data_IF_601317577453
#
_entry.id   IF_601317577453
#
_cell.length_a   1.000
_cell.length_b   1.000
_cell.length_c   1.000
_cell.angle_alpha   90.00
_cell.angle_beta   90.00
_cell.angle_gamma   90.00
#
_symmetry.space_group_name_H-M   'P 1'
#
loop_
_entity.id
_entity.type
_entity.pdbx_description
1 polymer ?
#
# COMPACT_ATOMS: atom_id res chain seq x y z
N UNK A 1 -25.35 3.98 -3.27
CA UNK A 1 -24.91 3.91 -1.81
C UNK A 1 -23.86 4.32 -1.94
N UNK A 2 -23.65 5.28 -0.91
CA UNK A 2 -22.51 6.04 -0.93
C UNK A 2 -20.95 5.59 -0.42
N UNK A 3 -20.34 4.85 -0.88
CA UNK A 3 -19.23 4.04 -0.71
C UNK A 3 -18.01 4.61 0.16
N UNK A 4 -18.13 6.13 0.54
CA UNK A 4 -16.94 7.31 0.82
C UNK A 4 -17.30 6.64 2.58
N UNK A 5 -18.85 5.84 2.90
CA UNK A 5 -18.37 5.38 4.37
C UNK A 5 -18.64 4.28 5.21
N UNK A 6 -18.63 3.26 3.96
CA UNK A 6 -18.64 2.30 4.05
C UNK A 6 -17.26 1.57 4.71
N UNK A 7 -17.56 0.18 5.34
CA UNK A 7 -16.40 -0.41 6.13
C UNK A 7 -16.38 -1.91 5.96
N UNK A 8 -15.45 -2.52 5.73
CA UNK A 8 -14.87 -3.84 4.82
C UNK A 8 -15.78 -4.62 6.47
N UNK A 9 -16.13 -6.07 5.86
CA UNK A 9 -16.20 -6.75 6.59
C UNK A 9 -15.50 -7.23 7.93
N UNK A 10 -14.50 -7.27 7.32
CA UNK A 10 -13.03 -8.18 8.30
C UNK A 10 -12.34 -6.83 8.46
N UNK A 11 -11.53 -6.58 9.49
CA UNK A 11 -10.88 -6.07 10.28
C UNK A 11 -9.47 -6.14 9.39
N UNK A 12 -8.57 -5.17 8.53
CA UNK A 12 -7.59 -5.60 7.73
C UNK A 12 -6.12 -5.45 8.35
N UNK A 13 -6.16 -5.62 9.69
CA UNK A 13 -5.16 -5.78 10.46
C UNK A 13 -4.85 -7.28 10.64
N UNK A 14 -6.18 -7.98 10.95
CA UNK A 14 -6.09 -9.06 11.04
C UNK A 14 -6.18 -9.67 10.05
N UNK A 15 -6.22 -9.38 9.07
CA UNK A 15 -6.40 -9.94 7.59
C UNK A 15 -4.75 -9.99 7.37
N UNK A 16 -4.01 -8.96 7.35
CA UNK A 16 -2.70 -8.67 7.42
C UNK A 16 -1.67 -9.66 8.16
N UNK A 17 -2.27 -9.74 9.46
CA UNK A 17 -1.30 -10.76 10.45
C UNK A 17 -2.26 -12.44 9.91
N UNK A 18 -2.94 -12.74 9.75
CA UNK A 18 -3.45 -13.97 9.04
C UNK A 18 -2.84 -14.55 7.60
N UNK A 19 -3.06 -13.52 7.01
CA UNK A 19 -2.28 -14.15 5.48
C UNK A 19 -0.81 -13.62 5.15
N UNK A 20 -0.52 -12.77 5.66
CA UNK A 20 0.90 -12.16 5.35
C UNK A 20 2.26 -12.13 6.72
N UNK A 21 1.47 -12.64 7.59
CA UNK A 21 2.06 -12.96 9.21
C UNK A 21 3.43 -11.95 9.63
N UNK A 22 4.23 -12.10 8.45
CA UNK A 22 5.42 -11.21 8.70
C UNK A 22 5.67 -9.82 8.52
N UNK A 23 4.21 -9.41 7.31
CA UNK A 23 4.06 -7.95 7.10
C UNK A 23 3.82 -7.26 8.39
N UNK A 24 3.49 -8.20 9.74
CA UNK A 24 3.26 -7.66 10.99
C UNK A 24 4.63 -6.51 11.56
N UNK A 25 5.40 -7.28 11.05
CA UNK A 25 6.61 -6.98 11.38
C UNK A 25 7.69 -5.36 10.58
N UNK A 26 6.63 -5.34 9.43
CA UNK A 26 6.72 -4.26 8.78
C UNK A 26 6.51 -4.30 7.21
N UNK A 27 5.79 -3.29 6.35
CA UNK A 27 5.83 -3.35 4.95
C UNK A 27 5.84 -1.82 4.17
N UNK A 28 5.32 -1.76 3.11
CA UNK A 28 5.35 -0.62 2.44
C UNK A 28 4.61 -0.91 0.96
N UNK A 29 3.29 -0.46 0.97
CA UNK A 29 2.38 -0.47 0.61
C UNK A 29 1.78 0.83 -0.26
N UNK A 30 1.76 0.60 -1.71
CA UNK A 30 1.04 1.28 -3.19
C UNK A 30 -0.26 1.30 -3.19
N UNK A 31 -0.78 2.07 -3.04
CA UNK A 31 -1.75 2.26 -4.17
C UNK A 31 -2.00 2.88 -5.77
N UNK A 32 -1.43 2.50 -6.79
CA UNK A 32 -1.17 3.45 -7.98
C UNK A 32 -2.53 3.12 -8.87
N UNK A 33 -2.93 4.14 -9.28
CA UNK A 33 -3.51 4.42 -10.33
C UNK A 33 -2.94 4.30 -11.91
N UNK A 34 -4.03 2.53 -12.29
CA UNK A 34 -4.21 2.02 -13.49
C UNK A 34 -4.04 0.86 -13.36
N UNK A 35 -4.49 0.27 -14.56
CA UNK A 35 -4.82 -1.18 -14.02
C UNK A 35 -3.81 -2.48 -15.11
N UNK A 36 -2.54 -2.21 -15.35
CA UNK A 36 -1.58 -2.52 -16.43
C UNK A 36 -0.55 -3.07 -15.47
N UNK A 37 -0.47 -3.72 -14.68
CA UNK A 37 0.50 -4.12 -13.63
C UNK A 37 2.06 -4.65 -14.25
N UNK A 38 2.11 -5.14 -15.60
CA UNK A 38 3.10 -5.71 -15.81
C UNK A 38 4.04 -3.87 -16.46
N UNK A 39 3.24 -3.48 -16.95
CA UNK A 39 3.71 -1.76 -17.09
C UNK A 39 4.40 -1.32 -15.92
N UNK A 40 3.07 -1.37 -14.88
CA UNK A 40 3.93 -0.52 -13.25
C UNK A 40 4.91 -1.19 -12.76
N UNK A 41 5.07 -3.05 -13.19
CA UNK A 41 6.21 -3.26 -12.66
C UNK A 41 7.75 -3.11 -13.21
N UNK A 42 7.61 -2.84 -14.54
CA UNK A 42 8.44 -2.23 -15.13
C UNK A 42 9.06 -1.00 -15.06
N UNK A 43 8.11 0.07 -14.83
CA UNK A 43 8.07 1.38 -14.32
C UNK A 43 8.91 1.15 -13.26
N UNK A 44 9.02 0.80 -12.13
CA UNK A 44 9.28 0.30 -10.80
C UNK A 44 10.83 -0.66 -10.67
N UNK A 45 11.14 -0.68 -12.42
CA UNK A 45 12.41 -1.91 -12.41
C UNK A 45 12.19 -3.03 -12.02
N UNK A 46 11.08 -3.94 -11.79
CA UNK A 46 10.95 -5.11 -11.97
C UNK A 46 11.31 -5.82 -13.18
N UNK A 47 12.26 -6.83 -12.81
CA UNK A 47 12.54 -7.70 -13.51
C UNK A 47 11.06 -8.77 -14.81
N UNK A 48 10.36 -8.46 -15.78
CA UNK A 48 10.01 -9.51 -16.10
C UNK A 48 10.16 -10.53 -17.10
N UNK A 49 11.31 -10.85 -17.00
CA UNK A 49 11.25 -12.14 -17.57
C UNK A 49 11.56 -12.91 -16.07
N UNK A 50 11.77 -12.69 -15.17
CA UNK A 50 11.45 -13.15 -13.10
C UNK A 50 10.42 -13.82 -12.69
N UNK A 51 9.06 -13.34 -13.59
CA UNK A 51 8.16 -12.82 -12.94
C UNK A 51 7.66 -14.17 -12.28
N UNK A 52 7.20 -14.28 -10.99
CA UNK A 52 6.46 -15.34 -10.53
C UNK A 52 5.28 -15.25 -10.03
N UNK A 53 4.09 -16.09 -10.32
CA UNK A 53 2.54 -16.05 -9.82
C UNK A 53 2.84 -16.54 -8.08
N UNK A 54 2.27 -15.73 -7.13
CA UNK A 54 2.11 -16.26 -5.95
C UNK A 54 1.49 -15.91 -4.74
N UNK A 55 0.24 -16.04 -3.97
CA UNK A 55 0.13 -15.35 -3.02
C UNK A 55 1.10 -15.09 -1.75
N UNK A 56 0.93 -14.04 -0.84
CA UNK A 56 1.86 -13.42 0.20
C UNK A 56 2.31 -15.01 0.98
N UNK A 57 1.64 -15.48 1.04
CA UNK A 57 2.56 -17.15 1.98
C UNK A 57 3.65 -17.54 0.87
N UNK A 58 3.50 -17.99 0.31
CA UNK A 58 4.65 -18.39 -0.89
C UNK A 58 5.21 -17.18 -1.09
N UNK A 59 5.16 -16.26 -1.11
CA UNK A 59 6.43 -14.87 -1.14
C UNK A 59 7.40 -14.96 0.21
N UNK A 60 7.00 -14.59 1.33
CA UNK A 60 7.15 -15.24 2.34
C UNK A 60 8.18 -16.43 2.64
N UNK A 61 7.96 -17.35 1.91
CA UNK A 61 8.79 -18.49 1.89
C UNK A 61 10.17 -18.44 0.97
N UNK A 62 9.81 -17.64 -0.23
CA UNK A 62 10.77 -17.68 -1.50
C UNK A 62 11.93 -16.55 -1.17
N UNK A 63 11.86 -15.85 -0.10
CA UNK A 63 12.57 -14.77 0.46
C UNK A 63 13.69 -14.84 1.24
N UNK A 64 14.39 -15.91 0.93
CA UNK A 64 15.73 -16.13 2.07
C UNK A 64 16.74 -15.10 1.97
N UNK A 65 16.41 -14.16 1.56
CA UNK A 65 18.12 -13.10 0.86
C UNK A 65 17.42 -12.07 1.71
N UNK A 66 18.15 -11.28 2.93
CA UNK A 66 17.76 -10.53 3.90
C UNK A 66 17.68 -9.27 2.93
N UNK A 67 18.26 -9.04 1.97
CA UNK A 67 18.61 -7.69 1.16
C UNK A 67 17.65 -7.71 -0.18
N UNK A 68 16.70 -8.66 -0.19
CA UNK A 68 15.62 -8.83 -1.37
C UNK A 68 14.76 -7.87 -1.95
N UNK A 69 15.71 -6.92 -3.11
CA UNK A 69 14.21 -5.62 -3.60
C UNK A 69 13.14 -6.70 -4.52
N UNK A 70 12.21 -5.95 -4.19
CA UNK A 70 11.01 -6.63 -5.13
C UNK A 70 9.96 -5.64 -5.36
N UNK A 71 8.96 -6.36 -6.04
CA UNK A 71 7.49 -5.76 -5.97
C UNK A 71 6.32 -6.87 -6.13
N UNK A 72 5.75 -7.10 -5.02
CA UNK A 72 4.27 -8.19 -5.23
C UNK A 72 3.29 -7.15 -5.89
N UNK A 73 2.73 -7.33 -6.91
CA UNK A 73 1.55 -6.37 -7.79
C UNK A 73 1.13 -7.28 -8.28
N UNK A 74 -0.67 -6.51 -8.66
CA UNK A 74 -1.86 -6.84 -9.05
C UNK A 74 -3.08 -6.17 -8.83
N UNK A 75 -4.37 -6.36 -9.21
CA UNK A 75 -5.39 -5.76 -9.56
C UNK A 75 -5.91 -4.97 -8.48
N UNK A 76 -6.52 -4.16 -7.95
CA UNK A 76 -7.13 -4.01 -6.64
C UNK A 76 -8.34 -3.67 -7.00
N UNK A 77 -8.84 -2.47 -7.67
CA UNK A 77 -10.04 -2.15 -7.97
C UNK A 77 -9.66 -1.73 -9.41
N UNK A 78 -11.25 -1.37 -10.35
CA UNK A 78 -10.76 -0.92 -11.49
C UNK A 78 -10.08 0.59 -11.42
N UNK A 79 -9.03 0.71 -12.44
CA UNK A 79 -8.35 2.02 -12.03
C UNK A 79 -7.26 1.85 -11.27
N UNK A 80 -7.41 0.63 -10.08
CA UNK A 80 -6.02 0.70 -9.33
C UNK A 80 -5.42 -0.38 -9.21
N UNK A 81 -4.04 -0.55 -9.33
CA UNK A 81 -3.16 -1.24 -8.93
C UNK A 81 -2.67 -1.39 -7.45
N UNK A 82 -2.86 -2.53 -6.56
CA UNK A 82 -1.91 -2.26 -5.40
C UNK A 82 -0.62 -3.13 -5.60
N UNK A 83 0.56 -2.70 -4.90
CA UNK A 83 1.82 -3.45 -4.49
C UNK A 83 2.60 -3.26 -3.49
N UNK A 84 3.02 -3.88 -2.84
CA UNK A 84 3.60 -4.47 -1.62
C UNK A 84 5.24 -4.33 -2.20
N UNK A 85 5.81 -3.11 -1.87
CA UNK A 85 7.41 -3.13 -2.36
C UNK A 85 8.34 -3.21 -1.27
N UNK A 86 9.13 -4.21 -1.85
CA UNK A 86 10.34 -4.54 -0.59
C UNK A 86 11.74 -3.23 -1.33
N UNK A 87 12.24 -2.89 -0.34
CA UNK A 87 13.92 -2.00 -0.38
C UNK A 87 13.65 -0.67 -0.98
N UNK A 88 12.48 -0.23 -0.74
CA UNK A 88 11.89 1.32 -0.90
C UNK A 88 11.25 2.05 0.48
N UNK A 89 11.59 3.00 0.35
CA UNK A 89 11.13 3.75 1.70
C UNK A 89 10.04 4.96 0.96
N UNK A 90 9.49 5.48 2.20
CA UNK A 90 8.87 6.83 1.79
C UNK A 90 9.17 7.53 0.50
N UNK A 91 8.75 8.34 -0.28
CA UNK A 91 9.14 9.23 -1.60
C UNK A 91 10.18 8.41 -2.00
N UNK A 92 10.73 7.21 -2.18
CA UNK A 92 12.27 7.10 -2.77
C UNK A 92 11.67 7.48 -4.52
N UNK A 93 12.55 7.49 -4.78
CA UNK A 93 12.88 8.26 -6.28
C UNK A 93 12.19 7.31 -7.33
N UNK A 94 12.15 6.17 -7.41
CA UNK A 94 11.50 5.50 -8.05
C UNK A 94 9.95 5.94 -7.92
N UNK A 95 9.72 6.22 -7.77
CA UNK A 95 8.00 6.40 -7.50
C UNK A 95 7.91 7.43 -8.90
N UNK A 96 8.77 8.34 -9.33
CA UNK A 96 9.04 9.20 -10.22
C UNK A 96 9.04 8.62 -12.09
N UNK A 97 8.90 7.24 -11.60
CA UNK A 97 9.20 6.78 -13.05
C UNK A 97 7.28 6.01 -13.23
N UNK A 98 6.70 6.02 -12.00
CA UNK A 98 5.17 6.01 -12.10
C UNK A 98 4.33 6.97 -13.40
N UNK A 99 5.06 8.00 -13.27
CA UNK A 99 4.64 9.54 -13.97
C UNK A 99 3.78 10.14 -13.58
N UNK A 100 2.53 10.38 -14.91
CA UNK A 100 1.43 11.19 -14.40
C UNK A 100 0.39 10.49 -13.65
N UNK A 101 0.63 9.67 -12.48
CA UNK A 101 -0.53 9.19 -11.67
C UNK A 101 -0.34 9.09 -10.21
N UNK A 102 -1.63 9.31 -9.94
CA UNK A 102 -2.05 9.22 -8.12
C UNK A 102 -1.41 7.98 -7.64
N UNK A 103 -0.39 8.18 -6.71
CA UNK A 103 0.13 7.24 -5.97
C UNK A 103 -0.03 7.06 -4.35
N UNK A 104 -0.72 6.15 -3.73
CA UNK A 104 -0.79 6.67 -2.51
C UNK A 104 0.01 5.71 -1.21
N UNK A 105 1.08 6.16 -0.67
CA UNK A 105 1.92 4.92 -0.11
C UNK A 105 1.86 5.10 1.37
N UNK A 106 2.17 4.01 2.46
CA UNK A 106 2.12 3.50 3.43
C UNK A 106 3.26 3.32 3.90
N UNK A 107 4.25 3.38 4.56
CA UNK A 107 4.78 2.61 4.81
C UNK A 107 4.71 2.41 6.69
N UNK A 108 5.29 1.05 7.18
CA UNK A 108 5.66 0.55 8.40
C UNK A 108 6.44 0.01 8.43
N UNK A 109 7.09 -0.04 9.46
CA UNK A 109 8.13 0.02 10.14
C UNK A 109 8.24 -1.14 11.40
N UNK A 110 6.83 -1.95 11.87
CA UNK A 110 7.04 -2.65 13.01
C UNK A 110 6.64 -1.61 14.22
N UNK A 111 6.39 -1.81 15.65
CA UNK A 111 6.09 -1.76 16.89
C UNK A 111 6.93 -0.85 17.42
N UNK A 112 8.38 -1.79 17.24
CA UNK A 112 9.33 -1.21 17.55
C UNK A 112 10.63 -0.34 16.71
N UNK A 113 9.46 -0.26 15.94
CA UNK A 113 10.60 1.11 14.73
C UNK A 113 9.63 1.83 14.55
N UNK A 114 10.16 3.15 13.94
CA UNK A 114 9.38 4.37 13.58
C UNK A 114 7.81 4.27 13.32
N UNK A 115 7.47 3.74 13.42
CA UNK A 115 6.23 2.94 13.15
C UNK A 115 5.25 2.97 12.18
N UNK A 116 3.89 3.66 12.37
CA UNK A 116 3.28 3.94 10.98
C UNK A 116 3.41 5.86 10.60
N UNK A 117 4.06 5.56 8.91
CA UNK A 117 3.96 6.68 8.72
C UNK A 117 2.73 7.35 7.84
N UNK A 118 2.45 8.86 7.70
CA UNK A 118 1.34 9.44 7.26
C UNK A 118 0.89 8.44 5.82
N UNK A 119 -0.19 8.67 5.74
CA UNK A 119 -0.65 7.88 4.34
C UNK A 119 -0.41 8.79 3.30
N UNK A 120 0.61 8.77 2.47
CA UNK A 120 1.24 10.04 1.73
C UNK A 120 0.48 10.11 0.12
N UNK A 121 0.06 10.89 -0.20
CA UNK A 121 0.12 11.09 -1.94
C UNK A 121 0.98 11.61 -2.70
N UNK A 122 1.38 11.05 -3.98
CA UNK A 122 2.02 11.03 -4.94
C UNK A 122 1.70 11.77 -5.86
N UNK A 123 2.31 12.55 -6.82
CA UNK A 123 1.92 12.62 -8.21
C UNK A 123 2.71 13.04 -9.38
N UNK A 124 2.97 12.66 -10.27
CA UNK A 124 4.50 12.69 -11.17
C UNK A 124 5.39 12.44 -10.34
N UNK A 125 5.90 11.39 -9.35
CA UNK A 125 6.86 11.67 -8.32
C UNK A 125 7.17 12.83 -7.32
N UNK A 126 6.09 13.84 -7.20
CA UNK A 126 6.02 14.43 -6.40
C UNK A 126 5.41 14.19 -5.18
N UNK A 127 6.00 14.60 -3.97
CA UNK A 127 4.72 14.54 -2.58
C UNK A 127 3.76 15.65 -2.78
N UNK A 128 2.55 15.43 -2.83
CA UNK A 128 1.49 16.59 -2.94
C UNK A 128 1.20 16.73 -1.24
N UNK A 129 1.21 15.61 0.05
CA UNK A 129 0.91 15.97 0.91
C UNK A 129 0.37 14.34 1.63
N UNK A 130 -0.49 14.20 2.41
CA UNK A 130 -1.23 13.23 3.53
C UNK A 130 -2.59 13.01 3.33
N UNK A 131 -3.51 12.33 3.09
CA UNK A 131 -4.45 11.96 3.18
C UNK A 131 -4.68 11.11 4.70
N UNK A 132 -3.93 11.33 5.58
CA UNK A 132 -4.24 10.44 6.84
C UNK A 132 -5.42 10.87 7.16
N UNK A 133 -6.42 10.01 7.89
CA UNK A 133 -7.53 10.30 8.60
C UNK A 133 -7.16 11.35 9.89
N UNK A 134 -7.82 12.04 10.29
CA UNK A 134 -7.66 13.30 11.18
C UNK A 134 -7.70 12.38 12.43
N UNK A 135 -6.98 12.63 13.47
CA UNK A 135 -7.14 12.09 14.86
C UNK A 135 -8.57 12.65 15.32
N UNK A 136 -9.20 14.14 15.40
CA UNK A 136 -10.54 14.09 15.85
C UNK A 136 -11.41 13.85 14.71
N UNK A 137 -12.65 13.99 15.03
CA UNK A 137 -13.95 14.08 13.68
C UNK A 137 -13.60 16.02 13.24
N UNK A 138 -13.88 16.17 11.75
CA UNK A 138 -13.56 17.53 11.28
C UNK A 138 -12.20 17.83 11.65
N UNK A 139 -11.19 17.29 12.47
CA UNK A 139 -9.90 17.37 11.83
C UNK A 139 -9.43 18.20 11.09
N UNK A 140 -8.05 18.78 11.62
CA UNK A 140 -7.39 19.00 10.49
C UNK A 140 -6.66 18.09 9.14
N UNK A 141 -6.66 18.42 7.93
CA UNK A 141 -6.08 17.32 7.07
C UNK A 141 -5.14 17.80 5.66
N UNK A 142 -4.16 18.02 5.80
CA UNK A 142 -3.45 18.37 4.25
C UNK A 142 -3.92 18.43 3.12
N UNK A 143 -4.77 17.03 2.33
CA UNK A 143 -5.64 17.41 1.07
C UNK A 143 -7.18 17.34 1.61
N UNK A 144 -7.97 18.16 1.95
CA UNK A 144 -8.48 18.29 2.19
C UNK A 144 -9.82 17.62 0.97
N UNK A 145 -9.52 17.43 -0.13
CA UNK A 145 -10.51 17.30 -1.08
C UNK A 145 -10.68 15.57 -0.61
N UNK A 146 -10.07 14.78 0.35
CA UNK A 146 -10.41 13.36 0.93
C UNK A 146 -11.20 12.92 2.02
N UNK A 147 -11.46 14.94 2.51
CA UNK A 147 -12.44 14.72 4.27
C UNK A 147 -13.40 13.66 3.65
N UNK A 148 -14.22 13.68 2.18
CA UNK A 148 -15.51 12.76 2.42
C UNK A 148 -15.11 11.73 2.90
N UNK A 149 -13.94 10.76 2.54
CA UNK A 149 -13.70 9.61 2.65
C UNK A 149 -13.30 9.55 4.16
N UNK A 150 -12.86 10.27 5.06
CA UNK A 150 -12.11 10.26 6.63
C UNK A 150 -13.67 9.55 7.79
N UNK A 151 -15.28 9.71 6.92
CA UNK A 151 -15.78 9.82 8.66
C UNK A 151 -15.90 8.48 9.38
N UNK A 152 -15.78 8.43 10.27
CA UNK A 152 -15.40 7.37 11.50
C UNK A 152 -14.24 6.82 11.33
N UNK A 153 -13.21 7.63 10.75
CA UNK A 153 -11.56 6.45 10.15
C UNK A 153 -10.81 7.71 11.64
N UNK A 154 -11.20 8.55 12.69
CA UNK A 154 -10.54 8.75 13.49
C UNK A 154 -9.71 8.24 14.49
N UNK A 155 -8.25 8.96 14.10
CA UNK A 155 -7.36 8.25 15.06
C UNK A 155 -7.35 8.29 16.27
N UNK A 156 -7.62 9.58 17.11
CA UNK A 156 -7.46 9.56 18.46
C UNK A 156 -7.80 8.70 19.31
N UNK A 157 -6.89 8.09 20.85
CA UNK A 157 -6.84 6.79 21.29
C UNK A 157 -7.05 5.82 20.93
N UNK A 158 -7.00 5.27 19.55
CA UNK A 158 -6.44 4.35 18.94
C UNK A 158 -5.05 3.86 19.04
N UNK A 159 -5.10 2.30 18.57
CA UNK A 159 -3.55 2.16 18.73
C UNK A 159 -2.76 1.53 17.49
N UNK A 160 -1.42 1.51 17.21
CA UNK A 160 -0.93 1.29 15.80
C UNK A 160 -1.58 0.63 15.15
N UNK A 161 -1.90 -0.59 15.34
CA UNK A 161 -2.55 -1.74 14.27
C UNK A 161 -3.96 -1.47 14.44
N UNK A 162 -4.71 -0.09 14.93
CA UNK A 162 -5.97 0.66 14.24
C UNK A 162 -6.01 1.30 13.54
N UNK A 163 -4.83 2.07 13.34
CA UNK A 163 -4.63 2.93 12.54
C UNK A 163 -4.20 2.27 11.07
N UNK A 164 -3.36 0.82 11.18
CA UNK A 164 -3.31 0.29 10.05
C UNK A 164 -4.75 0.11 9.11
N UNK A 165 -5.35 -0.70 10.32
CA UNK A 165 -6.66 -0.85 10.02
C UNK A 165 -7.70 0.32 9.03
N UNK A 166 -7.55 1.46 9.51
CA UNK A 166 -8.24 2.46 9.26
C UNK A 166 -7.63 2.97 8.00
N UNK A 167 -6.38 3.01 7.44
CA UNK A 167 -5.57 3.20 6.55
C UNK A 167 -6.03 2.58 5.21
N UNK A 168 -6.11 1.52 5.44
CA UNK A 168 -6.55 0.40 4.12
C UNK A 168 -8.10 0.79 4.40
N UNK A 169 -8.99 1.15 5.39
CA UNK A 169 -10.15 1.41 5.07
C UNK A 169 -10.39 2.37 4.11
N UNK A 170 -9.65 3.69 4.80
CA UNK A 170 -9.43 4.85 3.71
C UNK A 170 -9.26 4.29 1.95
N UNK A 171 -8.17 3.61 2.44
CA UNK A 171 -7.89 3.27 0.80
C UNK A 171 -9.16 2.75 0.17
N UNK A 172 -9.36 1.84 0.93
CA UNK A 172 -11.04 0.96 -0.14
C UNK A 172 -12.09 2.44 -0.18
N UNK A 173 -12.01 3.01 0.46
CA UNK A 173 -13.06 3.98 0.22
C UNK A 173 -12.63 4.99 -0.87
N UNK A 174 -11.15 5.36 -1.04
CA UNK A 174 -10.91 6.13 -2.28
C UNK A 174 -10.56 5.48 -3.75
N UNK A 175 -10.63 3.90 -3.76
CA UNK A 175 -10.50 3.25 -4.79
C UNK A 175 -11.25 2.61 -5.09
N UNK A 176 -12.49 2.39 -3.90
CA UNK A 176 -14.08 1.66 -3.98
C UNK A 176 -13.93 0.23 -3.95
N UNK A 177 -12.85 0.01 -3.34
CA UNK A 177 -12.17 -1.72 -2.87
C UNK A 177 -11.51 -1.72 -1.69
N UNK A 178 -12.03 -2.38 -1.17
CA UNK A 178 -11.39 -3.00 0.32
C UNK A 178 -10.98 -4.29 0.20
N UNK A 179 -10.00 -4.34 1.05
CA UNK A 179 -9.32 -5.99 0.95
C UNK A 179 -10.00 -7.00 1.87
N UNK A 180 -10.62 -7.55 1.24
CA UNK A 180 -11.07 -9.28 1.61
C UNK A 180 -10.43 -10.06 1.51
N UNK A 181 -10.55 -11.10 2.58
CA UNK A 181 -10.03 -12.58 2.30
C UNK A 181 -9.63 -13.28 0.77
N UNK A 182 -10.21 -12.97 -0.06
CA UNK A 182 -10.23 -13.01 -1.34
C UNK A 182 -9.17 -12.10 -1.93
N UNK A 183 -9.35 -10.99 -1.70
CA UNK A 183 -8.08 -10.61 -2.00
C UNK A 183 -6.66 -10.52 -1.32
N UNK A 184 -6.49 -10.76 -0.10
CA UNK A 184 -5.13 -11.27 0.80
C UNK A 184 -4.97 -12.59 0.31
N UNK A 185 -5.50 -13.94 -0.09
CA UNK A 185 -4.85 -14.98 -0.55
C UNK A 185 -4.88 -15.03 -2.09
N UNK A 186 -5.20 -13.91 -3.00
CA UNK A 186 -4.90 -13.85 -4.32
C UNK A 186 -3.35 -14.11 -4.47
N UNK A 187 -3.15 -15.00 -5.76
CA UNK A 187 -1.94 -14.77 -6.80
C UNK A 187 -1.70 -13.79 -7.17
N UNK A 188 -0.77 -13.08 -6.63
CA UNK A 188 -0.44 -12.37 -7.99
C UNK A 188 1.04 -11.84 -8.47
N UNK A 189 1.62 -11.00 -9.59
CA UNK A 189 2.57 -11.33 -10.03
C UNK A 189 4.00 -10.72 -8.54
N UNK A 190 4.61 -11.27 -8.76
CA UNK A 190 6.03 -10.96 -7.89
C UNK A 190 7.32 -10.82 -8.82
N UNK A 191 7.67 -9.70 -9.21
CA UNK A 191 9.10 -9.12 -10.01
C UNK A 191 9.88 -8.76 -8.74
N UNK A 192 11.06 -9.75 -9.27
CA UNK A 192 12.42 -8.87 -8.33
C UNK A 192 12.99 -7.90 -9.04
N UNK A 193 13.63 -7.13 -8.34
CA UNK A 193 14.28 -5.74 -8.22
C UNK A 193 15.67 -5.62 -8.51
N UNK A 194 16.49 -5.31 -9.49
CA UNK A 194 18.39 -5.84 -9.74
C UNK A 194 18.71 -4.57 -8.63
N UNK A 195 19.45 -4.69 -7.47
CA UNK A 195 19.77 -3.99 -6.05
C UNK A 195 20.24 -2.84 -6.79
N UNK A 196 20.93 -2.73 -7.93
CA UNK A 196 21.34 -0.98 -8.18
C UNK A 196 20.03 -0.83 -9.02
N UNK A 197 19.06 -1.26 -9.41
CA UNK A 197 18.40 -0.42 -10.29
C UNK A 197 17.29 0.68 -9.78
N UNK A 198 17.79 1.05 -8.54
CA UNK A 198 17.42 2.26 -8.08
C UNK A 198 18.58 2.97 -7.22
N UNK A 199 19.88 2.96 -7.29
CA UNK A 199 20.81 3.45 -6.52
C UNK A 199 21.03 4.68 -7.95
N UNK A 200 20.90 6.06 -7.39
CA UNK A 200 20.70 7.39 -8.09
C UNK A 200 22.55 7.53 -8.41
#
# INVERSE_FOLDING_TARGET
>A
MDKRQDLPADNQWDLLVEHGEWLELGFHALWIEGDNEEELARLLRGDLDARVECDLRTLARMDAEPDAMGVWIGPHAPGWTHAFVFGMWSFHPAIRNLGKRRVFEVQYTGEVGEGLEPLYLNYDGEQLGDVTPPFEEGGDMVLPDYRPYTVGLELEGKRMREHVHLFFCMMGRVTGRFADRDWWTAARAFYRIPREAWEE
#
